data_IF_044738097300
#
_entry.id   IF_044738097300
#
_cell.length_a   1.000
_cell.length_b   1.000
_cell.length_c   1.000
_cell.angle_alpha   90.00
_cell.angle_beta   90.00
_cell.angle_gamma   90.00
#
_symmetry.space_group_name_H-M   'P 1'
#
loop_
_entity.id
_entity.type
_entity.pdbx_description
1 polymer ?
#
# COMPACT_ATOMS: atom_id res chain seq x y z
N UNK A 1 -30.89 22.81 -45.40
CA UNK A 1 -30.05 23.12 -44.40
C UNK A 1 -31.03 23.92 -43.18
N UNK A 2 -31.44 22.93 -42.16
CA UNK A 2 -32.35 22.96 -41.81
C UNK A 2 -31.85 23.21 -39.79
N UNK A 3 -31.84 24.68 -39.50
CA UNK A 3 -31.44 24.67 -37.79
C UNK A 3 -32.06 23.80 -36.75
N UNK A 4 -31.95 23.06 -36.57
CA UNK A 4 -32.83 22.60 -34.96
C UNK A 4 -32.67 23.31 -33.83
N UNK A 5 -33.49 23.71 -33.16
CA UNK A 5 -32.76 24.19 -32.06
C UNK A 5 -33.66 23.51 -31.23
N UNK A 6 -32.95 22.64 -29.98
CA UNK A 6 -33.54 22.05 -29.40
C UNK A 6 -33.76 22.48 -28.16
N UNK A 7 -34.98 23.10 -27.35
CA UNK A 7 -35.31 23.33 -26.13
C UNK A 7 -34.98 22.48 -25.02
N UNK A 8 -34.26 22.49 -24.26
CA UNK A 8 -34.23 21.83 -22.47
C UNK A 8 -35.40 22.25 -21.93
N UNK A 9 -36.17 21.07 -21.84
CA UNK A 9 -37.72 20.93 -20.62
C UNK A 9 -37.26 20.19 -19.93
N UNK A 10 -36.68 21.39 -18.61
CA UNK A 10 -36.92 20.98 -17.07
C UNK A 10 -37.77 20.10 -16.32
N UNK A 11 -38.06 18.99 -16.59
CA UNK A 11 -39.04 18.63 -16.04
C UNK A 11 -38.59 18.75 -14.15
N UNK A 12 -39.66 19.29 -13.60
CA UNK A 12 -39.53 19.49 -11.89
C UNK A 12 -40.25 18.25 -11.57
N UNK A 13 -39.71 17.51 -10.60
CA UNK A 13 -40.52 16.70 -9.69
C UNK A 13 -41.11 17.37 -8.90
N UNK A 14 -41.90 17.14 -8.24
CA UNK A 14 -42.33 17.80 -7.32
C UNK A 14 -41.79 16.63 -5.88
N UNK A 15 -41.61 17.47 -4.73
CA UNK A 15 -40.84 17.28 -3.53
C UNK A 15 -42.20 16.73 -2.53
N UNK A 16 -42.94 15.77 -2.54
CA UNK A 16 -44.38 15.43 -1.26
C UNK A 16 -43.38 15.79 -0.06
N UNK A 17 -43.98 16.47 0.22
CA UNK A 17 -43.54 17.10 1.94
C UNK A 17 -44.34 16.25 3.03
N UNK A 18 -44.43 15.48 3.87
CA UNK A 18 -45.04 14.93 4.37
C UNK A 18 -45.47 16.33 6.28
N UNK A 19 -46.51 16.43 6.29
CA UNK A 19 -46.66 17.21 7.39
C UNK A 19 -46.96 16.44 8.51
N UNK A 20 -46.50 16.32 9.51
CA UNK A 20 -47.23 15.81 10.86
C UNK A 20 -48.30 16.38 11.67
N UNK A 21 -49.12 15.52 12.14
CA UNK A 21 -50.41 16.22 12.89
C UNK A 21 -49.83 17.33 14.09
N UNK A 22 -49.49 18.62 14.13
CA UNK A 22 -49.64 19.09 14.79
C UNK A 22 -49.18 20.95 14.43
N UNK A 23 -50.25 21.87 14.30
CA UNK A 23 -50.24 23.05 13.57
C UNK A 23 -49.21 23.87 14.39
N UNK A 24 -47.90 23.98 14.92
CA UNK A 24 -46.27 24.75 14.81
C UNK A 24 -45.76 24.66 14.12
N UNK A 25 -45.66 25.86 13.59
CA UNK A 25 -43.58 25.46 12.56
C UNK A 25 -42.97 24.93 13.38
N UNK A 26 -41.77 24.51 12.38
CA UNK A 26 -40.93 24.04 12.91
C UNK A 26 -39.92 25.03 13.74
N UNK A 27 -39.80 24.80 14.94
CA UNK A 27 -38.53 25.51 15.89
C UNK A 27 -37.28 24.72 14.89
N UNK A 28 -37.05 26.32 14.74
CA UNK A 28 -34.77 25.80 13.99
C UNK A 28 -34.44 24.88 14.95
N UNK A 29 -34.22 23.69 14.49
CA UNK A 29 -33.44 22.45 15.15
C UNK A 29 -32.42 23.12 16.07
N UNK A 30 -31.88 23.10 17.36
CA UNK A 30 -30.75 23.19 17.92
C UNK A 30 -29.51 22.42 17.64
N UNK A 31 -28.94 23.55 17.12
CA UNK A 31 -27.66 22.72 16.55
C UNK A 31 -26.72 22.05 17.98
N UNK A 32 -27.56 20.79 17.72
CA UNK A 32 -26.19 19.93 18.52
C UNK A 32 -24.80 20.17 18.56
N UNK A 33 -24.43 20.74 19.80
CA UNK A 33 -23.12 21.40 20.25
C UNK A 33 -22.05 20.46 19.32
N UNK A 34 -21.63 20.92 18.51
CA UNK A 34 -20.13 19.97 17.67
C UNK A 34 -19.69 19.86 19.01
N UNK A 35 -19.48 18.17 19.45
CA UNK A 35 -19.09 17.23 20.40
C UNK A 35 -16.98 17.91 20.10
N UNK A 36 -16.96 18.82 20.69
CA UNK A 36 -15.41 19.48 20.75
C UNK A 36 -14.84 18.48 20.81
N UNK A 37 -13.47 17.95 19.71
CA UNK A 37 -12.86 16.86 19.95
C UNK A 37 -11.78 17.39 20.67
N UNK A 38 -11.95 16.38 22.11
CA UNK A 38 -11.05 16.88 22.82
C UNK A 38 -9.49 15.93 22.52
N UNK A 39 -8.65 16.99 22.04
CA UNK A 39 -7.47 16.74 21.12
C UNK A 39 -6.68 16.05 22.67
N UNK A 40 -6.86 15.95 23.80
CA UNK A 40 -6.07 15.61 25.12
C UNK A 40 -5.90 14.12 24.91
N UNK A 41 -6.80 13.25 24.42
CA UNK A 41 -6.68 11.71 24.52
C UNK A 41 -6.05 11.21 23.56
N UNK A 42 -4.51 11.40 22.88
CA UNK A 42 -4.32 11.19 21.73
C UNK A 42 -3.03 10.62 22.42
N UNK A 43 -2.57 9.16 22.05
CA UNK A 43 -1.08 8.26 22.06
C UNK A 43 -0.13 9.95 22.36
N UNK A 44 0.80 9.97 22.98
CA UNK A 44 1.72 11.22 23.07
C UNK A 44 2.94 11.04 21.98
N UNK A 45 2.97 9.80 21.09
CA UNK A 45 3.51 9.26 20.19
C UNK A 45 3.85 10.08 18.57
N UNK A 46 1.87 10.13 18.31
CA UNK A 46 2.09 10.69 16.88
C UNK A 46 0.92 11.63 16.61
N UNK A 47 0.73 12.77 16.58
CA UNK A 47 -0.41 13.62 16.47
C UNK A 47 -0.76 13.64 14.80
N UNK A 48 -1.46 13.50 14.33
CA UNK A 48 -2.78 13.57 13.42
C UNK A 48 -2.32 14.75 12.82
N UNK A 49 -1.93 15.60 11.11
CA UNK A 49 -1.69 16.66 11.14
C UNK A 49 -3.34 16.52 9.85
N UNK A 50 -4.10 17.50 10.59
CA UNK A 50 -5.47 17.80 9.74
C UNK A 50 -5.09 18.31 8.52
N UNK A 51 -3.86 19.54 8.01
CA UNK A 51 -3.88 19.97 6.90
C UNK A 51 -3.01 19.31 5.85
N UNK A 52 -1.93 18.08 5.90
CA UNK A 52 -1.56 17.49 4.83
C UNK A 52 -2.27 16.15 5.18
N UNK A 53 -3.20 15.47 5.94
CA UNK A 53 -4.30 14.30 5.73
C UNK A 53 -2.86 13.20 6.46
N UNK A 54 -1.71 13.74 6.65
CA UNK A 54 -0.60 12.45 7.36
C UNK A 54 -0.73 12.73 8.83
N UNK A 55 -0.08 11.30 9.67
CA UNK A 55 0.65 11.54 10.96
C UNK A 55 1.70 12.28 10.82
N UNK A 56 2.05 12.97 11.61
CA UNK A 56 3.56 13.72 12.01
C UNK A 56 4.09 13.01 12.48
N UNK A 57 5.30 12.19 11.80
CA UNK A 57 6.13 11.34 12.50
C UNK A 57 6.60 12.45 13.96
N UNK A 58 6.42 11.45 15.44
CA UNK A 58 7.30 12.47 16.80
C UNK A 58 8.83 12.24 16.27
N UNK A 59 9.16 11.48 15.46
CA UNK A 59 10.72 10.87 15.20
C UNK A 59 11.22 12.54 14.84
N UNK A 60 11.65 13.58 15.05
CA UNK A 60 13.03 14.16 14.96
C UNK A 60 13.80 13.61 15.91
N UNK A 61 14.85 12.63 14.92
CA UNK A 61 16.22 11.84 15.56
C UNK A 61 16.94 12.99 15.04
N UNK A 62 17.65 13.79 15.40
CA UNK A 62 18.50 14.54 13.98
C UNK A 62 20.21 13.72 14.40
N UNK A 63 19.70 12.57 14.32
CA UNK A 63 21.45 11.77 14.98
C UNK A 63 20.95 10.40 14.98
N UNK A 64 20.97 9.59 13.58
CA UNK A 64 21.51 8.45 13.62
C UNK A 64 22.82 8.57 12.57
N UNK A 65 23.82 9.97 12.88
CA UNK A 65 25.00 9.64 12.39
C UNK A 65 26.01 8.07 12.97
N UNK A 66 26.51 7.32 12.24
CA UNK A 66 27.31 6.44 12.51
C UNK A 66 27.14 5.12 13.42
N UNK A 67 26.22 4.48 13.74
CA UNK A 67 25.71 3.85 14.50
C UNK A 67 24.90 2.32 13.54
N UNK A 68 25.23 1.59 12.76
CA UNK A 68 24.63 0.06 12.88
C UNK A 68 25.92 -0.31 11.93
N UNK A 69 27.07 -0.24 11.97
CA UNK A 69 28.06 -1.46 11.57
C UNK A 69 28.08 -2.36 13.10
N UNK A 70 27.09 -3.86 12.95
CA UNK A 70 26.99 -4.24 14.32
C UNK A 70 26.12 -4.40 15.48
N UNK A 71 25.13 -3.55 15.39
CA UNK A 71 24.02 -3.84 16.22
C UNK A 71 22.52 -3.19 15.31
N UNK A 72 22.20 -4.98 15.18
CA UNK A 72 20.40 -5.26 14.84
C UNK A 72 19.72 -4.74 16.09
N UNK A 73 19.25 -3.64 15.74
CA UNK A 73 18.11 -3.55 17.12
C UNK A 73 17.57 -4.81 17.12
N UNK A 74 17.57 -5.39 18.27
CA UNK A 74 16.61 -7.01 18.56
C UNK A 74 15.10 -6.60 19.45
N UNK A 75 15.00 -5.20 19.38
CA UNK A 75 13.80 -4.79 19.68
C UNK A 75 12.68 -4.22 18.25
N UNK A 76 12.02 -4.85 17.43
CA UNK A 76 11.39 -4.54 16.22
C UNK A 76 10.43 -3.74 16.84
N UNK A 77 9.89 -2.64 16.31
CA UNK A 77 8.81 -1.78 17.06
C UNK A 77 8.07 -2.36 16.96
N UNK A 78 6.85 -2.66 18.07
CA UNK A 78 5.63 -3.14 17.93
C UNK A 78 4.87 -2.11 16.80
N UNK A 79 4.22 -2.89 16.05
CA UNK A 79 3.40 -2.12 15.12
C UNK A 79 2.44 -1.32 15.77
N UNK A 80 2.68 -0.08 15.99
CA UNK A 80 1.26 0.32 16.49
C UNK A 80 0.04 0.89 15.54
N UNK A 81 -0.30 0.09 14.93
CA UNK A 81 -1.48 0.28 14.09
C UNK A 81 -2.48 0.58 14.80
N UNK A 82 -2.79 1.54 14.96
CA UNK A 82 -4.04 2.15 15.49
C UNK A 82 -5.01 1.79 15.27
N UNK A 83 -5.98 0.90 16.32
CA UNK A 83 -7.20 0.22 15.98
C UNK A 83 -8.14 0.60 15.29
N UNK A 84 -8.09 2.11 14.89
CA UNK A 84 -8.71 3.10 13.97
C UNK A 84 -8.45 3.21 12.44
N UNK A 85 -7.03 2.26 12.36
CA UNK A 85 -6.29 2.32 11.06
C UNK A 85 -7.24 1.36 10.44
N UNK A 86 -7.89 1.68 9.00
CA UNK A 86 -8.76 1.17 8.31
C UNK A 86 -7.84 1.12 7.01
N UNK A 87 -6.19 1.26 7.33
CA UNK A 87 -6.23 1.96 5.36
C UNK A 87 -6.26 2.98 5.03
N UNK A 88 -4.91 3.50 4.51
CA UNK A 88 -4.96 4.55 3.49
C UNK A 88 -4.37 4.32 2.43
N UNK A 89 -4.95 4.19 1.11
CA UNK A 89 -4.51 3.23 -0.03
C UNK A 89 -3.42 4.77 -0.44
N UNK A 90 -2.30 4.15 -1.27
CA UNK A 90 -1.41 5.15 -2.45
C UNK A 90 -2.21 5.89 -3.18
N UNK A 91 -2.10 7.32 -3.12
CA UNK A 91 -2.57 7.83 -3.96
C UNK A 91 -1.26 9.04 -4.24
N UNK A 92 -0.93 9.56 -5.98
CA UNK A 92 -0.34 10.20 -6.59
C UNK A 92 -0.78 10.80 -7.53
N UNK A 93 -0.33 12.10 -8.27
CA UNK A 93 -0.73 12.65 -9.09
C UNK A 93 -0.75 11.91 -10.77
N UNK A 94 -0.33 10.17 -10.51
CA UNK A 94 -0.11 9.64 -11.93
C UNK A 94 -0.71 8.07 -11.06
N UNK A 95 -1.23 7.72 -10.01
CA UNK A 95 -1.67 7.05 -9.32
C UNK A 95 -2.77 7.32 -9.06
N UNK A 96 -4.49 7.31 -9.08
CA UNK A 96 -5.50 7.60 -8.35
C UNK A 96 -6.38 6.78 -8.50
N UNK A 97 -6.36 5.42 -8.52
CA UNK A 97 -6.90 4.22 -8.33
C UNK A 97 -7.58 4.08 -6.64
N UNK A 98 -7.01 4.49 -5.91
CA UNK A 98 -7.01 4.28 -4.45
C UNK A 98 -6.87 2.71 -4.19
N UNK A 99 -7.54 1.59 -3.42
CA UNK A 99 -7.39 0.38 -3.01
C UNK A 99 -7.51 -0.22 -3.66
N UNK A 100 -5.92 -1.05 -3.78
CA UNK A 100 -5.33 -1.89 -4.77
C UNK A 100 -6.43 -3.23 -5.06
N UNK A 101 -6.82 -3.68 -6.24
CA UNK A 101 -7.62 -4.42 -6.43
C UNK A 101 -8.13 -5.72 -6.24
N UNK A 102 -8.00 -6.92 -5.55
CA UNK A 102 -8.34 -8.51 -5.70
C UNK A 102 -9.34 -9.13 -5.50
N UNK A 103 -9.49 -10.07 -7.05
CA UNK A 103 -8.34 -10.39 -7.95
C UNK A 103 -7.63 -9.55 -8.29
N UNK A 104 -6.49 -9.49 -9.18
CA UNK A 104 -5.89 -8.71 -9.44
C UNK A 104 -4.33 -8.66 -9.41
N UNK A 105 -3.37 -7.67 -9.77
CA UNK A 105 -2.28 -7.30 -9.01
C UNK A 105 -1.80 -6.28 -7.93
N UNK A 106 -1.29 -6.40 -7.31
CA UNK A 106 -0.93 -5.19 -5.88
C UNK A 106 0.38 -5.15 -6.12
N UNK A 107 0.72 -4.18 -6.32
CA UNK A 107 2.32 -3.48 -6.42
C UNK A 107 2.93 -3.23 -5.38
N UNK A 108 4.31 -3.74 -4.96
CA UNK A 108 4.77 -3.58 -3.50
C UNK A 108 5.03 -2.12 -3.49
N UNK A 109 5.62 -1.80 -4.38
CA UNK A 109 5.90 0.01 -4.12
C UNK A 109 4.61 1.02 -4.19
N UNK A 110 3.53 0.36 -4.04
CA UNK A 110 2.22 1.42 -3.83
C UNK A 110 1.64 0.55 -2.55
N UNK A 111 2.51 0.37 -1.03
CA UNK A 111 2.05 0.31 -0.26
C UNK A 111 1.23 1.53 0.76
N UNK A 112 0.33 1.50 1.63
CA UNK A 112 -0.61 2.78 1.89
C UNK A 112 0.47 3.96 2.41
N UNK A 113 -0.26 4.93 2.29
CA UNK A 113 0.64 6.36 3.24
C UNK A 113 -0.05 6.54 4.49
N UNK A 114 0.96 6.59 5.35
CA UNK A 114 1.13 6.99 6.73
C UNK A 114 2.27 6.58 7.66
N UNK A 115 3.25 6.82 6.67
CA UNK A 115 4.54 6.59 7.44
C UNK A 115 4.84 5.60 8.33
N UNK A 116 6.35 5.61 9.30
CA UNK A 116 6.38 4.21 9.82
C UNK A 116 5.49 4.00 11.17
N UNK A 117 5.72 3.16 11.29
CA UNK A 117 4.72 2.60 12.14
C UNK A 117 3.20 2.43 12.12
N UNK A 118 2.96 2.93 10.91
CA UNK A 118 1.54 2.92 10.28
C UNK A 118 1.14 2.26 9.41
N UNK A 119 2.00 2.74 7.95
CA UNK A 119 1.87 1.97 6.34
C UNK A 119 2.78 1.09 6.06
N UNK A 120 4.30 0.84 6.78
CA UNK A 120 5.27 0.48 6.68
C UNK A 120 6.19 0.37 8.48
N UNK A 121 7.24 -0.82 8.52
CA UNK A 121 8.02 -0.57 8.68
C UNK A 121 9.52 -0.89 8.39
N UNK A 122 10.74 -0.05 8.36
CA UNK A 122 11.63 0.11 7.95
C UNK A 122 12.68 0.21 9.00
N UNK A 123 13.89 -0.34 9.56
CA UNK A 123 14.71 -0.14 9.98
C UNK A 123 15.57 1.03 10.08
N UNK A 124 15.74 1.70 8.76
CA UNK A 124 16.07 2.55 8.37
C UNK A 124 15.35 4.30 7.97
N UNK A 125 16.25 5.07 7.96
CA UNK A 125 15.11 6.54 7.88
C UNK A 125 14.94 6.73 6.44
N UNK A 126 16.44 6.37 5.67
CA UNK A 126 16.70 6.83 4.15
C UNK A 126 16.57 5.65 3.24
N UNK A 127 15.59 5.93 2.09
CA UNK A 127 15.32 5.70 0.76
C UNK A 127 16.32 5.48 0.32
N UNK A 128 17.33 3.76 0.53
CA UNK A 128 18.73 3.93 -0.14
C UNK A 128 18.41 3.31 -1.85
N UNK A 129 17.07 3.32 -2.37
CA UNK A 129 17.01 3.52 -3.56
C UNK A 129 16.55 4.89 -4.24
N UNK A 130 15.55 5.44 -3.70
CA UNK A 130 14.66 6.77 -4.59
C UNK A 130 15.38 7.91 -3.75
N UNK A 131 16.24 7.81 -2.71
CA UNK A 131 17.03 9.05 -2.35
C UNK A 131 18.25 9.26 -2.62
N UNK A 132 19.16 7.58 -2.60
CA UNK A 132 20.19 7.09 -2.49
C UNK A 132 20.51 6.93 -4.43
N UNK A 133 20.79 5.75 -4.57
CA UNK A 133 21.07 4.76 -5.68
C UNK A 133 20.44 5.49 -7.15
N UNK A 134 19.42 5.89 -7.19
CA UNK A 134 18.55 6.13 -8.16
C UNK A 134 19.07 7.83 -8.77
N UNK A 135 19.39 8.00 -7.84
CA UNK A 135 19.79 9.58 -8.07
C UNK A 135 20.70 9.59 -8.75
N UNK A 136 21.63 8.97 -8.72
CA UNK A 136 22.94 9.24 -9.22
C UNK A 136 23.29 9.05 -11.04
N UNK A 137 23.94 9.62 -11.63
CA UNK A 137 23.75 9.97 -12.99
C UNK A 137 23.90 8.34 -13.68
N UNK A 138 24.66 7.74 -13.47
CA UNK A 138 24.61 6.16 -13.65
C UNK A 138 23.74 5.15 -13.91
N UNK A 139 22.80 5.60 -12.72
CA UNK A 139 21.55 5.02 -12.31
C UNK A 139 20.10 5.89 -12.98
N UNK A 140 20.32 7.30 -13.41
CA UNK A 140 19.24 7.80 -14.06
C UNK A 140 19.41 7.46 -15.50
N UNK A 141 18.24 6.28 -15.67
CA UNK A 141 17.65 5.71 -17.29
C UNK A 141 17.21 6.71 -18.15
N UNK A 142 17.57 6.26 -19.60
CA UNK A 142 16.85 7.78 -20.62
C UNK A 142 15.46 6.85 -20.37
N UNK A 143 14.91 5.25 -19.81
CA UNK A 143 13.61 4.75 -19.97
C UNK A 143 12.84 5.50 -19.27
N UNK A 144 13.33 5.72 -18.08
CA UNK A 144 12.70 6.51 -16.67
C UNK A 144 12.79 7.94 -16.61
N UNK A 145 11.76 8.31 -15.81
CA UNK A 145 11.59 10.11 -15.41
C UNK A 145 11.81 9.88 -14.15
N UNK A 146 12.21 11.38 -13.54
CA UNK A 146 12.26 11.89 -11.95
C UNK A 146 10.89 11.43 -11.54
N UNK A 147 9.92 10.69 -12.06
CA UNK A 147 8.85 10.25 -11.34
C UNK A 147 9.72 8.74 -10.68
N UNK A 148 9.84 8.02 -11.66
CA UNK A 148 10.83 6.78 -11.28
C UNK A 148 11.67 6.83 -10.17
N UNK A 149 13.12 8.16 -10.45
CA UNK A 149 13.96 7.92 -10.25
C UNK A 149 13.59 8.41 -8.35
N UNK A 150 12.75 9.10 -8.25
CA UNK A 150 12.69 9.57 -6.56
C UNK A 150 11.32 8.97 -5.90
N UNK A 151 10.74 8.24 -6.60
CA UNK A 151 9.61 7.24 -6.54
C UNK A 151 9.65 7.45 -4.56
N UNK A 152 8.54 8.11 -3.69
CA UNK A 152 8.63 7.90 -2.72
C UNK A 152 9.50 8.37 -1.68
N UNK A 153 10.43 8.81 -2.07
CA UNK A 153 11.64 9.02 -1.67
C UNK A 153 12.07 9.69 0.02
N UNK A 154 10.87 10.61 0.02
CA UNK A 154 10.83 11.03 1.19
C UNK A 154 10.25 10.06 2.70
N UNK A 155 9.64 8.66 2.16
CA UNK A 155 9.74 7.58 3.47
C UNK A 155 10.42 6.74 3.19
N UNK A 156 10.81 6.47 4.29
CA UNK A 156 12.00 5.13 4.57
C UNK A 156 12.39 4.15 3.62
N UNK A 157 10.97 3.09 3.40
CA UNK A 157 10.97 2.45 2.80
C UNK A 157 11.95 1.81 1.14
N UNK A 158 12.56 1.02 0.92
CA UNK A 158 13.96 1.49 0.20
C UNK A 158 12.91 0.57 -1.12
N UNK A 159 12.78 1.31 -2.11
CA UNK A 159 12.28 1.48 -3.66
C UNK A 159 13.01 1.68 -4.45
N UNK A 160 13.20 0.93 -5.60
CA UNK A 160 14.02 1.32 -7.12
C UNK A 160 12.99 1.11 -7.86
N UNK A 161 13.83 0.51 -9.27
CA UNK A 161 13.13 0.74 -10.36
C UNK A 161 13.85 -0.09 -11.55
N UNK A 162 13.18 -1.14 -12.21
CA UNK A 162 14.08 -1.84 -13.66
C UNK A 162 15.16 -0.86 -14.08
N UNK A 163 15.95 -1.45 -14.59
CA UNK A 163 16.76 -0.71 -15.46
C UNK A 163 17.51 -1.38 -16.35
N UNK A 164 17.45 -0.97 -17.93
CA UNK A 164 18.42 -1.85 -19.03
C UNK A 164 19.69 -2.69 -18.38
N UNK A 165 20.77 -1.66 -17.90
CA UNK A 165 21.98 -2.29 -17.54
C UNK A 165 22.15 -3.39 -16.72
N UNK A 166 20.97 -3.62 -15.82
CA UNK A 166 20.73 -4.44 -14.70
C UNK A 166 19.85 -5.69 -14.75
N UNK A 167 18.70 -5.49 -15.40
CA UNK A 167 17.64 -6.34 -15.14
C UNK A 167 16.92 -6.84 -16.36
N UNK A 168 17.66 -6.24 -17.66
CA UNK A 168 17.52 -6.74 -19.12
C UNK A 168 18.79 -7.13 -19.31
N UNK A 169 20.47 -6.89 -19.50
CA UNK A 169 21.03 -6.93 -19.76
C UNK A 169 22.19 -8.53 -19.51
N UNK A 170 21.06 -9.48 -18.83
CA UNK A 170 21.59 -10.99 -19.25
C UNK A 170 20.16 -11.38 -19.61
N UNK A 171 20.39 -13.07 -19.88
CA UNK A 171 19.26 -13.69 -20.38
C UNK A 171 18.94 -15.04 -19.65
N UNK A 172 19.25 -14.61 -17.98
CA UNK A 172 19.16 -15.84 -17.22
C UNK A 172 17.83 -15.09 -16.09
N UNK A 173 17.05 -14.51 -16.88
CA UNK A 173 15.44 -13.89 -16.23
C UNK A 173 14.63 -15.28 -16.18
N UNK A 174 14.09 -16.27 -15.18
CA UNK A 174 12.92 -16.23 -15.24
C UNK A 174 11.68 -16.17 -15.64
N UNK A 175 11.38 -14.62 -15.16
CA UNK A 175 10.29 -13.75 -15.60
C UNK A 175 10.68 -12.39 -15.93
N UNK A 176 10.95 -11.99 -17.39
CA UNK A 176 11.17 -10.48 -17.71
C UNK A 176 9.95 -9.62 -17.01
N UNK A 177 10.52 -8.35 -15.90
CA UNK A 177 9.86 -7.63 -15.46
C UNK A 177 9.33 -6.22 -16.75
N UNK A 178 8.55 -5.51 -16.25
CA UNK A 178 8.21 -4.48 -17.46
C UNK A 178 9.53 -3.67 -17.00
N UNK A 179 9.76 -2.75 -17.97
CA UNK A 179 10.40 -1.85 -18.03
C UNK A 179 9.59 -0.34 -16.86
N UNK A 180 10.95 -0.13 -15.76
CA UNK A 180 10.41 1.01 -14.92
C UNK A 180 9.51 0.23 -14.15
N UNK A 181 9.56 -1.10 -13.80
CA UNK A 181 8.75 -1.97 -12.79
C UNK A 181 9.45 -1.34 -11.64
N UNK A 182 8.95 -0.73 -10.99
CA UNK A 182 9.36 -0.44 -9.13
C UNK A 182 9.17 -1.59 -8.46
N UNK A 183 9.70 -1.72 -7.83
CA UNK A 183 10.09 -2.89 -6.84
C UNK A 183 10.63 -2.14 -5.25
N UNK A 184 10.08 -3.02 -3.96
CA UNK A 184 10.81 -3.04 -2.93
C UNK A 184 12.31 -3.83 -2.63
N UNK A 185 13.42 -3.40 -2.65
CA UNK A 185 14.64 -3.68 -2.40
C UNK A 185 15.44 -4.09 -0.96
N UNK A 186 16.68 -3.80 -0.54
CA UNK A 186 17.35 -3.73 0.54
C UNK A 186 16.27 -4.44 1.35
N UNK A 187 15.59 -5.02 1.11
CA UNK A 187 14.73 -6.20 2.81
C UNK A 187 15.79 -6.14 3.29
N UNK A 188 14.92 -6.38 4.89
CA UNK A 188 15.99 -6.43 5.90
C UNK A 188 14.98 -7.68 7.24
N UNK A 189 15.32 -8.40 7.70
CA UNK A 189 14.43 -9.15 8.86
C UNK A 189 13.64 -8.41 9.56
N UNK A 190 12.29 -8.97 9.73
CA UNK A 190 11.33 -8.31 10.33
C UNK A 190 10.28 -7.01 9.78
N UNK A 191 10.76 -6.37 8.99
CA UNK A 191 10.20 -5.25 7.92
C UNK A 191 8.63 -5.82 7.26
N UNK A 192 7.78 -4.55 7.27
CA UNK A 192 6.61 -4.92 6.89
C UNK A 192 5.91 -3.60 5.97
N UNK A 193 4.78 -4.02 5.07
CA UNK A 193 4.42 -3.16 4.59
C UNK A 193 2.54 -3.58 4.60
N UNK A 194 2.08 -1.89 4.65
CA UNK A 194 0.44 -2.03 4.79
C UNK A 194 -0.32 -1.56 3.20
N UNK A 195 -1.29 -2.49 3.21
CA UNK A 195 -2.08 -2.55 1.45
C UNK A 195 -3.41 -2.20 2.12
N UNK A 196 -4.29 -1.26 1.87
CA UNK A 196 -5.11 -1.48 1.55
C UNK A 196 -5.97 -1.72 0.37
N UNK A 197 -6.80 -3.33 0.46
CA UNK A 197 -7.52 -3.45 -1.37
C UNK A 197 -8.48 -3.67 -1.18
N UNK A 198 -8.86 -3.88 -1.94
CA UNK A 198 -10.27 -3.78 -2.16
C UNK A 198 -10.74 -5.47 -2.97
N UNK A 199 -11.63 -6.62 -1.94
CA UNK A 199 -11.48 -7.77 -2.31
C UNK A 199 -12.99 -7.54 -2.95
N UNK A 200 -13.07 -8.13 -4.30
CA UNK A 200 -14.33 -7.77 -5.01
C UNK A 200 -14.96 -8.93 -4.91
N UNK A 201 -14.53 -10.29 -4.00
CA UNK A 201 -15.36 -11.63 -4.51
C UNK A 201 -14.45 -12.60 -2.67
N UNK A 202 -15.53 -12.74 -1.97
CA UNK A 202 -15.06 -13.30 -1.06
C UNK A 202 -14.46 -15.18 -1.30
N UNK A 203 -13.18 -15.71 -1.28
CA UNK A 203 -13.12 -16.52 -1.18
C UNK A 203 -11.50 -16.88 -1.10
N UNK A 204 -11.11 -18.21 -1.56
CA UNK A 204 -9.20 -18.33 -1.54
C UNK A 204 -8.54 -17.89 -2.74
N UNK A 205 -8.00 -17.55 -2.69
CA UNK A 205 -6.78 -17.04 -4.10
C UNK A 205 -5.72 -17.32 -4.10
N UNK A 206 -4.88 -18.08 -5.22
CA UNK A 206 -4.16 -18.20 -5.16
C UNK A 206 -2.79 -17.02 -5.29
N UNK A 207 -1.60 -16.88 -5.09
CA UNK A 207 -0.49 -15.83 -4.89
C UNK A 207 0.38 -15.89 -6.06
N UNK A 208 0.58 -15.32 -6.90
CA UNK A 208 2.00 -15.51 -7.47
C UNK A 208 2.86 -13.99 -7.25
N UNK A 209 3.93 -14.31 -6.72
CA UNK A 209 4.82 -13.14 -6.87
C UNK A 209 5.87 -13.05 -7.92
N UNK A 210 6.37 -11.71 -8.16
CA UNK A 210 7.41 -11.17 -9.02
C UNK A 210 8.20 -10.65 -8.17
N UNK A 211 9.86 -11.67 -8.16
CA UNK A 211 10.86 -11.27 -6.91
C UNK A 211 12.42 -11.82 -7.44
N UNK A 212 13.13 -11.37 -6.61
CA UNK A 212 14.66 -11.75 -7.15
C UNK A 212 14.95 -12.19 -6.00
N UNK A 213 16.64 -12.65 -6.70
CA UNK A 213 17.32 -13.29 -5.48
C UNK A 213 16.89 -14.57 -5.02
N UNK A 214 16.63 -14.34 -3.06
CA UNK A 214 16.59 -15.91 -3.12
C UNK A 214 15.47 -16.51 -2.70
N UNK A 215 15.30 -17.99 -2.35
CA UNK A 215 14.35 -18.51 -1.89
C UNK A 215 13.69 -18.51 -0.39
N UNK A 216 12.82 -17.68 -0.44
CA UNK A 216 12.51 -16.93 1.32
C UNK A 216 11.15 -17.20 1.77
N UNK A 217 10.79 -17.56 3.26
CA UNK A 217 9.60 -17.41 3.37
C UNK A 217 9.19 -15.88 3.57
N UNK A 218 7.69 -15.85 3.10
CA UNK A 218 6.78 -14.56 3.88
C UNK A 218 5.97 -15.15 4.12
N UNK A 219 4.89 -13.76 4.63
CA UNK A 219 3.94 -14.23 5.45
C UNK A 219 2.53 -12.95 4.98
N UNK A 220 1.42 -13.31 4.73
CA UNK A 220 0.65 -12.02 5.03
C UNK A 220 -0.36 -12.14 6.37
N UNK A 221 -1.14 -11.14 6.89
CA UNK A 221 -1.87 -10.50 7.66
C UNK A 221 -3.03 -10.15 6.83
N UNK A 222 -4.47 -10.64 7.56
CA UNK A 222 -5.24 -9.89 6.91
C UNK A 222 -5.61 -8.96 8.36
N UNK A 223 -6.41 -7.35 8.22
CA UNK A 223 -7.20 -7.05 9.70
C UNK A 223 -5.97 -7.05 10.24
N UNK A 224 -4.56 -7.11 10.66
CA UNK A 224 -3.64 -7.31 11.77
C UNK A 224 -3.80 -9.01 12.11
N UNK A 225 -4.36 -9.49 11.73
CA UNK A 225 -4.63 -11.11 12.25
C UNK A 225 -3.93 -11.99 10.98
N UNK A 226 -2.49 -13.10 11.53
CA UNK A 226 -2.08 -13.96 10.91
C UNK A 226 -2.95 -14.70 9.68
N UNK A 227 -2.97 -14.57 8.24
CA UNK A 227 -4.03 -15.17 7.40
C UNK A 227 -2.83 -16.45 6.53
N UNK A 228 -1.66 -16.27 6.34
CA UNK A 228 -1.08 -16.97 5.24
C UNK A 228 0.26 -17.29 5.43
N UNK A 229 0.94 -18.26 5.95
CA UNK A 229 2.69 -17.95 4.96
C UNK A 229 3.02 -18.70 4.23
N UNK A 230 4.05 -18.29 3.44
CA UNK A 230 4.37 -18.43 1.81
C UNK A 230 5.59 -18.73 1.57
N UNK A 231 6.25 -19.40 0.72
CA UNK A 231 7.58 -19.76 -0.12
C UNK A 231 7.89 -19.39 -1.26
N UNK A 232 8.84 -18.51 -1.55
CA UNK A 232 9.01 -18.29 -2.62
C UNK A 232 9.79 -19.51 -3.35
N UNK A 233 9.10 -20.16 -4.80
CA UNK A 233 9.91 -21.06 -4.91
C UNK A 233 10.98 -21.37 -5.63
N UNK A 234 11.99 -20.14 -5.39
CA UNK A 234 12.83 -20.53 -6.77
C UNK A 234 14.23 -19.60 -6.06
N UNK A 235 15.65 -19.68 -5.75
CA UNK A 235 16.52 -19.21 -5.56
C UNK A 235 17.11 -18.54 -7.31
N UNK A 236 17.02 -17.07 -7.38
CA UNK A 236 17.41 -16.41 -8.46
C UNK A 236 19.17 -16.60 -8.59
N UNK A 237 19.81 -16.51 -7.12
CA UNK A 237 20.84 -15.85 -7.01
C UNK A 237 21.76 -14.64 -7.59
N UNK A 238 20.65 -13.89 -7.73
CA UNK A 238 20.95 -12.21 -8.17
C UNK A 238 19.42 -11.22 -7.83
N UNK A 239 19.96 -10.69 -7.59
CA UNK A 239 18.83 -8.99 -7.30
C UNK A 239 18.01 -8.59 -8.20
N UNK A 240 18.73 -8.80 -9.32
CA UNK A 240 18.20 -8.22 -11.10
C UNK A 240 17.48 -9.57 -11.92
N UNK A 241 17.87 -11.02 -11.24
CA UNK A 241 17.25 -12.15 -11.88
C UNK A 241 16.15 -12.24 -11.55
N UNK A 242 14.78 -11.84 -11.92
CA UNK A 242 13.58 -12.35 -11.94
C UNK A 242 13.04 -13.90 -11.90
N UNK A 243 11.97 -13.92 -10.96
CA UNK A 243 11.17 -14.87 -11.16
C UNK A 243 9.97 -14.50 -10.71
N UNK A 244 9.07 -15.00 -11.47
CA UNK A 244 7.28 -15.24 -11.36
C UNK A 244 6.74 -16.44 -10.90
N UNK A 245 6.42 -16.55 -9.81
CA UNK A 245 5.74 -18.28 -9.54
C UNK A 245 5.32 -18.29 -8.22
N UNK A 246 3.70 -18.97 -8.20
CA UNK A 246 3.29 -19.48 -6.98
C UNK A 246 4.06 -19.62 -6.07
N UNK A 247 3.69 -18.92 -5.01
CA UNK A 247 3.86 -18.93 -3.62
C UNK A 247 3.32 -19.71 -2.37
N UNK A 248 1.39 -19.83 -2.91
CA UNK A 248 1.20 -20.30 -1.83
C UNK A 248 -0.51 -19.57 -2.16
N UNK A 249 -0.97 -19.83 -1.03
CA UNK A 249 -2.82 -19.39 -1.22
C UNK A 249 -3.16 -18.53 0.18
N UNK A 250 -3.92 -17.26 -0.19
CA UNK A 250 -4.73 -16.70 0.73
C UNK A 250 -6.26 -16.70 0.51
N UNK A 251 -7.01 -16.89 1.88
CA UNK A 251 -8.71 -16.60 1.78
C UNK A 251 -9.24 -15.48 2.73
N UNK A 252 -9.53 -14.70 1.75
CA UNK A 252 -10.83 -14.16 2.51
C UNK A 252 -12.17 -13.49 2.60
N UNK A 253 -12.80 -14.14 3.55
CA UNK A 253 -14.09 -14.68 4.24
C UNK A 253 -15.01 -13.68 3.68
N UNK A 254 -14.94 -12.33 3.47
CA UNK A 254 -15.70 -11.36 2.80
C UNK A 254 -15.50 -10.55 1.74
N UNK A 255 -16.20 -9.90 0.82
CA UNK A 255 -15.78 -8.97 0.04
C UNK A 255 -15.90 -7.93 0.29
N UNK A 256 -14.93 -6.88 -0.36
CA UNK A 256 -14.96 -5.48 0.68
C UNK A 256 -13.26 -5.13 0.59
N UNK A 257 -13.19 -3.61 1.53
CA UNK A 257 -11.79 -3.43 1.92
C UNK A 257 -11.08 -4.14 3.16
N UNK A 258 -10.36 -4.88 3.02
CA UNK A 258 -9.45 -5.45 3.58
C UNK A 258 -7.76 -4.58 4.39
N UNK A 259 -6.96 -4.95 4.97
CA UNK A 259 -5.74 -4.25 5.47
C UNK A 259 -5.22 -5.66 4.95
N UNK A 260 -4.00 -5.50 4.19
CA UNK A 260 -3.53 -6.72 3.51
C UNK A 260 -1.54 -6.15 4.52
N UNK A 261 -1.07 -6.85 5.73
CA UNK A 261 0.16 -6.50 6.24
C UNK A 261 0.70 -7.80 5.12
N UNK A 262 2.46 -7.20 4.32
CA UNK A 262 2.58 -8.27 3.77
C UNK A 262 4.81 -7.82 4.49
N UNK A 263 4.86 -9.09 5.36
CA UNK A 263 5.86 -9.40 6.00
C UNK A 263 7.26 -10.14 5.49
N UNK A 264 7.99 -9.99 5.39
CA UNK A 264 9.20 -10.33 4.88
C UNK A 264 10.73 -9.89 5.48
N UNK A 265 11.50 -10.65 4.92
CA UNK A 265 12.68 -11.28 5.10
C UNK A 265 14.16 -10.58 4.50
N UNK A 266 15.28 -10.43 5.04
CA UNK A 266 16.29 -10.22 4.66
C UNK A 266 16.37 -10.71 3.23
N UNK A 267 16.77 -10.00 2.21
CA UNK A 267 17.50 -10.52 0.96
C UNK A 267 16.54 -10.75 -0.42
N UNK A 268 15.71 -9.69 -0.55
CA UNK A 268 14.50 -10.16 -1.81
C UNK A 268 14.56 -8.72 -2.24
N UNK A 269 14.57 -8.89 -3.83
CA UNK A 269 13.56 -7.69 -4.21
C UNK A 269 12.29 -8.06 -4.82
N UNK A 270 11.38 -7.54 -4.46
CA UNK A 270 9.89 -7.88 -4.37
C UNK A 270 9.33 -6.67 -5.67
N UNK A 271 8.78 -7.00 -6.52
CA UNK A 271 7.84 -5.69 -7.36
C UNK A 271 6.17 -5.87 -6.72
N UNK A 272 6.04 -7.24 -6.99
CA UNK A 272 4.38 -7.49 -7.01
C UNK A 272 3.82 -8.64 -6.98
N UNK A 273 2.22 -9.03 -6.12
CA UNK A 273 1.75 -9.85 -6.07
C UNK A 273 0.75 -9.87 -7.23
N UNK A 274 0.47 -11.15 -7.43
CA UNK A 274 -1.06 -11.18 -8.41
C UNK A 274 -1.82 -12.31 -7.55
N UNK A 275 -3.27 -11.96 -7.46
CA UNK A 275 -4.00 -12.85 -6.74
C UNK A 275 -4.94 -13.08 -8.21
N UNK A 276 -5.00 -14.30 -7.89
CA UNK A 276 -5.73 -15.05 -9.11
C UNK A 276 -7.25 -15.80 -7.97
N UNK A 277 -8.52 -15.84 -7.90
CA UNK A 277 -9.51 -16.50 -7.62
C UNK A 277 -9.62 -17.83 -8.31
N UNK A 278 -9.25 -18.73 -6.65
CA UNK A 278 -9.11 -19.90 -7.11
C UNK A 278 -10.49 -20.66 -6.94
N UNK A 279 -11.32 -20.44 -5.99
CA UNK A 279 -12.60 -20.89 -4.66
C UNK A 279 -13.52 -19.66 -4.12
N UNK A 280 -14.65 -19.54 -4.76
CA UNK A 280 -15.60 -18.52 -4.47
C UNK A 280 -16.07 -19.33 -2.77
N UNK A 281 -16.03 -18.42 -2.06
CA UNK A 281 -16.67 -18.75 -0.70
C UNK A 281 -18.39 -19.04 -0.92
N UNK A 282 -19.00 -20.33 -0.53
CA UNK A 282 -20.01 -20.04 -0.55
C UNK A 282 -21.07 -19.50 0.46
N UNK A 283 -21.99 -18.70 0.54
CA UNK A 283 -22.97 -18.68 1.67
C UNK A 283 -23.00 -19.87 2.54
N UNK A 284 -22.71 -19.86 3.81
CA UNK A 284 -23.62 -20.55 4.61
C UNK A 284 -25.05 -20.77 4.43
N UNK A 285 -25.68 -21.69 4.20
CA UNK A 285 -27.23 -22.23 4.10
C UNK A 285 -27.75 -21.13 5.47
N UNK A 286 -28.72 -20.16 5.09
CA UNK A 286 -29.53 -19.51 6.48
C UNK A 286 -30.22 -20.74 6.96
#
# INVERSE_FOLDING_TARGET
>A
MKTIRVKSIFTLLPVLTVLNASGQPPTAAKKSPAKHFNPSVVSETYPFNAQTGGFTPIFNRPNLGKWARNGIDQNPIKSSIPDIYKGHPFVDSTHRAGPQVIPGKLECAFYDMGGEGVAYHDFETENRGSDGLNLATSHQRPHATPYEWAFRKKEAVDVSYTKDFADFNHLNNYYTPKVNQLYVGWTEDNEWLNYTVNVKVAGKYKIDALYANHDSNISFDINQKPATACKLPLNTGNFHHWNKGEIGTIFFSEPGLHLLTFHYNKGNNFAYFEFTLVDKKTQDPK
#
